data_IF_614224750028
#
_entry.id   IF_614224750028
#
_cell.length_a   1.000
_cell.length_b   1.000
_cell.length_c   1.000
_cell.angle_alpha   90.00
_cell.angle_beta   90.00
_cell.angle_gamma   90.00
#
_symmetry.space_group_name_H-M   'P 1'
#
loop_
_entity.id
_entity.type
_entity.pdbx_description
1 polymer ?
#
# COMPACT_ATOMS: atom_id res chain seq x y z
N UNK A 1 -25.14 -15.69 -71.37
CA UNK A 1 -23.35 -15.73 -70.95
C UNK A 1 -23.06 -15.71 -69.15
N UNK A 2 -24.04 -16.19 -68.51
CA UNK A 2 -23.85 -16.03 -66.92
C UNK A 2 -23.01 -16.93 -66.02
N UNK A 3 -22.85 -17.67 -66.55
CA UNK A 3 -22.87 -19.54 -66.25
C UNK A 3 -21.27 -19.43 -66.40
N UNK A 4 -20.49 -18.64 -66.91
CA UNK A 4 -18.81 -19.42 -67.31
C UNK A 4 -18.41 -18.14 -65.80
N UNK A 5 -18.87 -17.43 -65.99
CA UNK A 5 -18.09 -16.32 -64.70
C UNK A 5 -18.47 -16.98 -63.18
N UNK A 6 -19.18 -17.97 -62.99
CA UNK A 6 -19.39 -18.40 -61.27
C UNK A 6 -18.80 -19.44 -61.04
N UNK A 7 -18.13 -20.18 -62.69
CA UNK A 7 -17.62 -21.29 -62.50
C UNK A 7 -15.71 -20.94 -61.84
N UNK A 8 -15.24 -19.76 -62.55
CA UNK A 8 -14.16 -19.03 -61.73
C UNK A 8 -13.86 -18.49 -61.14
N UNK A 9 -14.92 -17.84 -60.15
CA UNK A 9 -15.28 -17.06 -59.21
C UNK A 9 -15.19 -18.01 -57.71
N UNK A 10 -15.61 -18.81 -57.96
CA UNK A 10 -15.87 -20.22 -56.90
C UNK A 10 -14.45 -20.62 -56.09
N UNK A 11 -13.74 -20.90 -56.69
CA UNK A 11 -12.03 -21.72 -56.74
C UNK A 11 -11.37 -20.42 -56.11
N UNK A 12 -11.57 -18.86 -56.80
CA UNK A 12 -11.10 -17.57 -55.98
C UNK A 12 -11.67 -18.00 -54.48
N UNK A 13 -13.10 -17.65 -54.88
CA UNK A 13 -13.26 -17.44 -53.21
C UNK A 13 -12.78 -18.64 -52.01
N UNK A 14 -12.81 -19.94 -52.67
CA UNK A 14 -12.43 -21.00 -51.57
C UNK A 14 -11.08 -20.57 -51.12
N UNK A 15 -10.21 -20.15 -51.90
CA UNK A 15 -8.75 -19.84 -51.58
C UNK A 15 -8.20 -19.33 -50.75
N UNK A 16 -8.90 -17.40 -51.41
CA UNK A 16 -9.41 -16.35 -50.19
C UNK A 16 -9.78 -17.19 -49.13
N UNK A 17 -10.84 -17.49 -48.89
CA UNK A 17 -10.99 -18.03 -47.48
C UNK A 17 -10.18 -18.73 -46.48
N UNK A 18 -9.85 -20.28 -47.34
CA UNK A 18 -8.95 -20.85 -46.64
C UNK A 18 -7.42 -20.56 -46.08
N UNK A 19 -6.91 -18.71 -46.93
CA UNK A 19 -6.14 -18.24 -46.58
C UNK A 19 -6.41 -16.84 -45.09
N UNK A 20 -7.65 -16.43 -45.48
CA UNK A 20 -8.48 -15.29 -44.70
C UNK A 20 -8.45 -15.94 -43.11
N UNK A 21 -8.92 -17.05 -42.99
CA UNK A 21 -9.16 -17.90 -41.67
C UNK A 21 -7.94 -17.72 -41.29
N UNK A 22 -6.97 -18.68 -41.34
CA UNK A 22 -5.42 -19.02 -40.45
C UNK A 22 -4.51 -17.46 -39.84
N UNK A 23 -5.15 -16.65 -41.03
CA UNK A 23 -4.87 -15.75 -41.12
C UNK A 23 -5.21 -14.25 -39.96
N UNK A 24 -6.51 -14.27 -39.69
CA UNK A 24 -7.23 -13.56 -38.99
C UNK A 24 -7.22 -14.36 -37.27
N UNK A 25 -6.79 -16.14 -37.01
CA UNK A 25 -6.63 -16.40 -36.19
C UNK A 25 -4.95 -15.99 -35.70
N UNK A 26 -4.05 -16.10 -36.77
CA UNK A 26 -3.02 -15.56 -35.98
C UNK A 26 -2.75 -14.12 -35.52
N UNK A 27 -3.59 -12.97 -36.13
CA UNK A 27 -3.67 -11.79 -35.70
C UNK A 27 -4.44 -11.65 -34.33
N UNK A 28 -5.33 -12.43 -34.15
CA UNK A 28 -6.31 -12.86 -33.04
C UNK A 28 -5.61 -12.70 -32.18
N UNK A 29 -4.64 -14.16 -32.21
CA UNK A 29 -3.88 -14.76 -31.20
C UNK A 29 -2.75 -13.82 -30.57
N UNK A 30 -2.24 -12.88 -31.63
CA UNK A 30 -1.21 -11.80 -31.29
C UNK A 30 -1.86 -10.50 -30.49
N UNK A 31 -3.09 -10.14 -31.25
CA UNK A 31 -3.50 -9.33 -29.94
C UNK A 31 -4.23 -9.76 -28.69
N UNK A 32 -4.43 -10.66 -28.41
CA UNK A 32 -5.03 -11.63 -27.39
C UNK A 32 -3.66 -11.65 -26.27
N UNK A 33 -2.58 -12.12 -26.76
CA UNK A 33 -1.32 -12.17 -25.94
C UNK A 33 -0.56 -10.31 -25.66
N UNK A 34 -0.93 -9.56 -26.51
CA UNK A 34 -1.04 -7.95 -26.07
C UNK A 34 -1.73 -7.16 -25.11
N UNK A 35 -2.89 -7.78 -25.38
CA UNK A 35 -3.87 -7.47 -24.13
C UNK A 35 -3.33 -7.91 -22.82
N UNK A 36 -3.24 -9.10 -22.80
CA UNK A 36 -2.78 -9.97 -21.86
C UNK A 36 -1.61 -9.30 -20.91
N UNK A 37 -0.73 -9.02 -21.82
CA UNK A 37 0.81 -7.88 -21.36
C UNK A 37 0.45 -6.25 -20.71
N UNK A 38 -0.89 -5.85 -21.72
CA UNK A 38 -0.89 -4.91 -21.34
C UNK A 38 -1.93 -4.55 -20.07
N UNK A 39 -2.55 -5.73 -19.47
CA UNK A 39 -3.53 -5.63 -18.22
C UNK A 39 -2.65 -5.88 -17.12
N UNK A 40 -1.68 -7.10 -17.48
CA UNK A 40 -0.25 -7.57 -16.55
C UNK A 40 0.46 -5.83 -16.02
N UNK A 41 0.57 -5.50 -16.92
CA UNK A 41 1.34 -4.14 -16.93
C UNK A 41 0.08 -3.01 -15.67
N UNK A 42 -0.63 -2.95 -16.29
CA UNK A 42 -1.78 -2.23 -15.81
C UNK A 42 -2.04 -2.36 -14.17
N UNK A 43 -2.30 -3.75 -13.82
CA UNK A 43 -2.21 -4.44 -12.61
C UNK A 43 -0.97 -4.09 -11.64
N UNK A 44 0.46 -4.38 -12.03
CA UNK A 44 1.41 -4.01 -11.77
C UNK A 44 1.51 -3.29 -11.02
N UNK A 45 1.31 -1.84 -12.29
CA UNK A 45 1.21 -0.28 -11.98
C UNK A 45 0.28 0.40 -10.62
N UNK A 46 -0.86 -0.76 -10.95
CA UNK A 46 -2.12 -0.40 -9.74
C UNK A 46 -1.76 -1.28 -8.30
N UNK A 47 -1.46 -2.51 -7.39
CA UNK A 47 -0.69 -2.66 -6.99
C UNK A 47 0.57 -1.51 -6.12
N UNK A 48 1.35 -1.36 -7.10
CA UNK A 48 2.53 -0.42 -6.60
C UNK A 48 1.62 1.15 -6.37
N UNK A 49 1.17 1.20 -6.73
CA UNK A 49 0.33 2.87 -6.23
C UNK A 49 -0.43 2.52 -5.51
N UNK A 50 -1.20 1.27 -4.94
CA UNK A 50 -1.67 0.62 -3.32
C UNK A 50 -0.48 0.42 -2.48
N UNK A 51 0.60 -0.40 -2.65
CA UNK A 51 1.89 -0.04 -1.86
C UNK A 51 2.48 1.21 -1.57
N UNK A 52 2.52 2.36 -2.89
CA UNK A 52 3.03 3.91 -2.17
C UNK A 52 2.03 4.35 -1.61
N UNK A 53 0.45 4.36 -1.42
CA UNK A 53 -0.27 4.80 -0.63
C UNK A 53 -0.80 4.33 0.99
N UNK A 54 -0.43 3.17 1.22
CA UNK A 54 -0.35 2.46 2.36
C UNK A 54 0.74 2.61 3.11
N UNK A 55 2.42 2.76 2.31
CA UNK A 55 3.29 3.47 3.08
C UNK A 55 3.48 4.75 3.35
N UNK A 56 2.77 5.30 2.72
CA UNK A 56 2.41 7.17 2.77
C UNK A 56 1.57 7.20 4.08
N UNK A 57 0.83 6.33 4.08
CA UNK A 57 -0.34 6.28 5.26
C UNK A 57 0.47 6.08 6.96
N UNK A 58 1.35 5.29 6.50
CA UNK A 58 2.11 4.74 7.34
C UNK A 58 3.23 6.20 8.82
N UNK A 59 3.74 6.74 7.36
CA UNK A 59 4.73 8.13 7.24
C UNK A 59 3.77 8.61 7.73
N UNK A 60 2.60 9.54 7.50
CA UNK A 60 1.99 10.30 7.86
C UNK A 60 0.93 10.01 9.29
N UNK A 61 0.69 8.93 9.67
CA UNK A 61 0.11 8.31 11.11
C UNK A 61 1.15 8.60 11.91
N UNK A 62 2.50 8.04 11.42
CA UNK A 62 3.95 8.31 12.97
C UNK A 62 4.22 9.54 12.96
N UNK A 63 4.28 10.27 11.52
CA UNK A 63 4.40 11.62 11.87
C UNK A 63 3.07 12.79 12.91
N UNK A 64 2.37 12.58 12.28
CA UNK A 64 1.09 12.83 13.76
C UNK A 64 1.14 12.43 14.86
N UNK A 65 1.43 11.15 15.43
CA UNK A 65 1.28 10.83 16.62
C UNK A 65 2.63 10.93 17.13
N UNK A 66 4.19 11.08 16.44
CA UNK A 66 5.28 11.79 17.22
C UNK A 66 4.93 13.50 17.17
N UNK A 67 4.12 13.77 17.01
CA UNK A 67 3.52 15.42 17.19
C UNK A 67 2.97 15.59 17.98
N UNK A 68 2.00 14.50 18.76
CA UNK A 68 1.58 14.34 19.78
C UNK A 68 2.20 13.67 21.14
N UNK A 69 3.43 13.49 20.92
CA UNK A 69 4.08 12.69 22.10
C UNK A 69 5.04 14.19 22.12
N UNK A 70 5.84 15.14 20.98
CA UNK A 70 6.42 16.27 21.30
C UNK A 70 5.89 17.03 22.10
N UNK A 71 4.70 16.78 22.53
CA UNK A 71 3.50 18.11 22.81
C UNK A 71 3.36 17.84 24.39
N UNK A 72 3.64 16.77 24.48
CA UNK A 72 3.65 16.18 25.88
C UNK A 72 4.34 16.96 27.02
N UNK A 73 5.69 17.30 26.66
CA UNK A 73 6.79 17.85 27.72
C UNK A 73 6.13 19.39 27.54
N UNK A 74 5.74 19.77 26.61
CA UNK A 74 5.47 21.03 26.89
C UNK A 74 3.81 21.70 27.23
N UNK A 75 3.02 20.62 27.60
CA UNK A 75 1.94 20.53 28.24
C UNK A 75 1.91 20.24 29.65
N UNK A 76 3.11 19.65 30.08
CA UNK A 76 3.62 19.90 31.87
C UNK A 76 3.39 20.82 32.53
N UNK A 77 3.58 21.88 31.25
CA UNK A 77 4.03 23.24 32.45
C UNK A 77 2.52 23.85 32.14
N UNK A 78 1.41 23.45 31.29
CA UNK A 78 0.02 24.12 31.07
C UNK A 78 -0.71 23.29 31.78
N UNK A 79 -0.56 21.81 31.84
CA UNK A 79 -1.76 20.78 31.81
C UNK A 79 -2.15 20.98 33.86
N UNK A 80 -1.21 21.79 34.44
CA UNK A 80 -1.81 22.34 35.73
C UNK A 80 -2.87 23.41 35.70
N UNK A 81 -3.35 23.82 34.49
CA UNK A 81 -3.80 24.96 34.24
C UNK A 81 -5.15 24.53 33.97
N UNK A 82 -5.43 23.36 32.71
CA UNK A 82 -6.28 22.87 32.30
C UNK A 82 -6.83 21.11 31.68
N UNK A 83 -7.27 20.82 32.43
CA UNK A 83 -7.55 19.45 32.37
C UNK A 83 -8.28 18.72 30.57
N UNK A 84 -9.05 19.66 30.17
CA UNK A 84 -9.91 19.30 29.25
C UNK A 84 -8.78 18.87 27.65
N UNK A 85 -7.26 19.49 27.83
CA UNK A 85 -6.55 19.51 26.51
C UNK A 85 -5.99 17.95 26.50
N UNK A 86 -6.12 17.12 27.79
CA UNK A 86 -5.45 15.77 28.28
C UNK A 86 -6.28 14.50 27.23
N UNK A 87 -7.48 14.37 27.23
CA UNK A 87 -8.64 13.64 26.69
C UNK A 87 -8.50 13.95 25.23
N UNK A 88 -8.16 15.21 25.08
CA UNK A 88 -7.79 15.16 23.48
C UNK A 88 -6.75 14.40 22.71
N UNK A 89 -5.50 14.89 23.48
CA UNK A 89 -3.99 13.94 22.98
C UNK A 89 -4.15 12.77 22.85
N UNK A 90 -5.06 11.93 24.49
CA UNK A 90 -5.12 10.86 24.50
C UNK A 90 -6.19 9.96 23.25
N UNK A 91 -7.36 10.90 23.01
CA UNK A 91 -8.01 10.27 21.78
C UNK A 91 -7.78 10.38 20.41
N UNK A 92 -6.87 11.43 20.17
CA UNK A 92 -6.40 11.65 19.09
C UNK A 92 -4.91 10.56 18.52
N UNK A 93 -4.30 10.25 19.65
CA UNK A 93 -3.19 8.92 19.71
C UNK A 93 -4.22 7.60 19.38
N UNK A 94 -5.67 7.70 20.38
CA UNK A 94 -5.83 6.46 20.28
C UNK A 94 -7.01 6.04 19.05
N UNK A 95 -7.23 7.49 18.16
CA UNK A 95 -7.70 7.34 16.52
C UNK A 95 -6.48 6.65 16.03
N UNK A 96 -5.34 7.63 15.67
CA UNK A 96 -4.25 7.33 14.92
C UNK A 96 -3.62 5.84 15.13
N UNK A 97 -4.20 5.67 16.53
CA UNK A 97 -3.77 4.02 16.61
C UNK A 97 -4.82 3.24 15.90
N UNK A 98 -5.83 3.24 16.34
CA UNK A 98 -6.84 2.66 15.49
C UNK A 98 -6.77 2.49 13.95
N UNK A 99 -6.71 3.41 13.38
CA UNK A 99 -6.44 3.88 11.77
C UNK A 99 -5.25 2.95 11.33
N UNK A 100 -4.28 3.11 12.07
CA UNK A 100 -3.06 1.89 11.84
C UNK A 100 -3.42 0.80 11.92
N UNK A 101 -3.83 0.38 12.99
CA UNK A 101 -4.34 -1.08 13.08
C UNK A 101 -5.33 -1.80 11.87
N UNK A 102 -6.38 -0.86 11.73
CA UNK A 102 -7.49 -0.72 10.48
C UNK A 102 -5.86 -1.37 9.29
N UNK A 103 -5.34 -0.07 8.78
CA UNK A 103 -4.45 -0.15 7.84
C UNK A 103 -3.40 -1.80 7.63
N UNK A 104 -3.12 -1.69 8.60
CA UNK A 104 -2.08 -3.29 8.72
C UNK A 104 -2.85 -4.33 8.18
N UNK A 105 -4.36 -4.45 8.72
CA UNK A 105 -5.15 -6.01 7.73
C UNK A 105 -4.76 -5.61 6.31
N UNK A 106 -4.56 -4.42 5.95
CA UNK A 106 -4.16 -4.72 4.18
C UNK A 106 -3.01 -5.35 3.70
N UNK A 107 -2.33 -5.53 4.55
CA UNK A 107 -0.68 -5.62 4.37
C UNK A 107 -0.17 -7.23 3.96
N UNK A 108 -0.66 -7.72 4.49
CA UNK A 108 -0.46 -9.14 4.11
C UNK A 108 -1.18 -9.29 2.54
N UNK A 109 -2.23 -8.75 2.27
CA UNK A 109 -2.69 -8.65 0.30
C UNK A 109 -1.37 -7.90 -0.43
N UNK A 110 -1.29 -6.65 -0.10
CA UNK A 110 -0.62 -5.78 -0.63
C UNK A 110 0.83 -6.27 -1.00
N UNK A 111 1.65 -6.76 0.55
CA UNK A 111 2.89 -7.63 0.78
C UNK A 111 2.95 -8.56 0.87
N UNK A 112 3.52 -9.28 1.76
CA UNK A 112 3.82 -10.36 2.51
C UNK A 112 3.13 -10.71 4.10
N UNK A 113 3.56 -11.64 4.55
CA UNK A 113 3.66 -11.92 6.38
C UNK A 113 4.43 -11.32 7.04
N UNK A 114 6.12 -11.35 6.21
CA UNK A 114 6.92 -10.60 7.04
C UNK A 114 6.70 -9.31 7.37
N UNK A 115 6.05 -8.16 6.45
CA UNK A 115 6.23 -6.88 6.82
C UNK A 115 5.01 -7.03 7.63
N UNK A 116 3.88 -7.75 7.62
CA UNK A 116 2.98 -7.63 8.17
C UNK A 116 3.18 -7.79 9.55
N UNK A 117 3.92 -8.46 9.97
CA UNK A 117 4.17 -8.24 11.66
C UNK A 117 5.20 -7.85 11.95
N UNK A 118 6.41 -6.73 11.12
CA UNK A 118 6.90 -6.08 11.38
C UNK A 118 5.94 -4.53 11.49
N UNK A 119 4.94 -4.59 10.92
CA UNK A 119 3.95 -3.44 11.31
C UNK A 119 3.03 -3.56 12.60
N UNK A 120 2.94 -4.56 12.72
CA UNK A 120 2.04 -5.26 14.28
C UNK A 120 2.94 -4.69 15.13
N UNK A 121 4.71 -5.20 15.47
CA UNK A 121 5.29 -5.14 15.74
C UNK A 121 5.61 -3.46 16.50
N UNK A 122 5.18 -2.40 15.48
CA UNK A 122 5.76 -1.50 15.67
C UNK A 122 4.35 -0.07 15.97
N UNK A 123 3.05 -1.05 15.51
CA UNK A 123 1.45 -0.60 15.76
C UNK A 123 1.36 -0.79 17.70
N UNK A 124 1.96 -1.97 18.09
CA UNK A 124 1.78 -2.63 19.32
C UNK A 124 3.02 -1.61 20.33
N UNK A 125 3.84 -1.64 19.64
CA UNK A 125 4.51 -0.48 20.65
C UNK A 125 4.44 0.88 20.89
N UNK A 126 3.45 1.27 19.44
CA UNK A 126 2.85 3.06 19.93
C UNK A 126 1.22 2.52 20.98
N UNK A 127 1.23 1.79 21.02
CA UNK A 127 -0.04 1.09 22.03
C UNK A 127 0.30 1.64 23.29
N UNK A 128 1.96 1.16 23.99
CA UNK A 128 2.54 1.13 25.15
C UNK A 128 2.84 2.80 25.30
N UNK A 129 2.82 3.53 24.41
CA UNK A 129 2.94 4.77 24.46
C UNK A 129 1.42 5.94 24.85
N UNK A 130 0.53 5.41 24.80
CA UNK A 130 -0.17 6.07 24.85
C UNK A 130 -1.02 5.91 26.45
N UNK A 131 -0.86 6.81 27.03
CA UNK A 131 -1.11 6.91 28.66
C UNK A 131 -2.69 6.47 28.67
N UNK A 132 -3.13 5.80 29.89
CA UNK A 132 -4.56 5.35 30.12
C UNK A 132 -5.06 6.51 30.90
N UNK A 133 -6.23 6.57 30.18
CA UNK A 133 -6.99 7.70 31.53
C UNK A 133 -7.16 7.61 32.78
N UNK A 134 -6.60 9.01 33.40
CA UNK A 134 -6.05 8.94 34.67
C UNK A 134 -4.98 8.78 35.28
N UNK A 135 -3.97 7.99 34.59
CA UNK A 135 -2.72 7.91 35.02
C UNK A 135 -1.58 9.17 35.04
N UNK A 136 -1.09 9.59 35.95
CA UNK A 136 0.15 10.14 36.09
C UNK A 136 1.02 10.16 34.58
N UNK A 137 1.23 11.24 33.89
CA UNK A 137 1.80 10.91 32.96
C UNK A 137 3.30 11.05 33.50
N UNK A 138 3.87 10.10 33.69
CA UNK A 138 5.96 10.32 33.89
C UNK A 138 6.09 10.42 32.91
N UNK A 139 6.93 11.61 32.52
CA UNK A 139 7.60 12.11 31.00
C UNK A 139 8.82 10.79 30.68
N UNK A 140 9.16 9.76 32.07
CA UNK A 140 10.29 9.02 31.63
C UNK A 140 9.92 7.62 31.09
N UNK A 141 8.65 7.17 31.69
CA UNK A 141 8.36 6.18 30.76
C UNK A 141 7.44 6.36 29.29
N UNK A 142 7.27 7.63 29.09
CA UNK A 142 6.73 7.77 27.75
C UNK A 142 8.19 7.87 26.66
N UNK A 143 9.36 8.39 27.17
CA UNK A 143 10.45 8.98 26.73
C UNK A 143 11.14 7.41 26.07
N UNK A 144 11.10 6.47 27.05
CA UNK A 144 11.21 4.80 26.78
C UNK A 144 11.03 4.14 25.71
N UNK A 145 9.67 4.54 25.83
CA UNK A 145 8.42 3.70 25.45
C UNK A 145 8.44 4.74 23.55
N UNK A 146 8.55 5.99 23.89
CA UNK A 146 8.83 6.32 22.50
C UNK A 146 10.13 6.08 22.04
N UNK A 147 11.00 5.76 22.35
CA UNK A 147 12.54 5.00 21.95
C UNK A 147 12.22 3.99 21.19
N UNK A 148 11.65 3.28 21.72
CA UNK A 148 11.26 1.67 21.12
C UNK A 148 10.32 1.87 20.00
N UNK A 149 9.54 2.41 19.85
CA UNK A 149 8.74 2.73 18.93
C UNK A 149 9.21 3.48 17.73
N UNK A 150 10.33 4.02 17.85
CA UNK A 150 11.14 5.15 17.11
C UNK A 150 11.84 3.64 16.31
N UNK A 151 12.43 2.86 17.18
CA UNK A 151 13.61 2.44 16.62
C UNK A 151 13.35 1.17 15.55
N UNK A 152 11.37 0.86 16.35
CA UNK A 152 10.83 -0.14 15.38
C UNK A 152 9.98 0.29 14.30
N UNK A 153 9.72 1.62 14.39
CA UNK A 153 9.29 2.60 12.89
C UNK A 153 10.89 2.85 12.11
N UNK A 154 12.00 2.83 12.17
CA UNK A 154 13.04 2.80 11.68
C UNK A 154 13.19 0.89 10.77
N UNK A 155 13.14 0.10 11.30
CA UNK A 155 13.30 -1.43 11.16
C UNK A 155 12.20 -1.16 9.95
N UNK A 156 10.88 -0.73 10.48
CA UNK A 156 9.70 -0.66 9.13
C UNK A 156 10.13 0.43 8.14
N UNK A 157 10.60 1.03 8.49
CA UNK A 157 10.86 2.23 7.35
C UNK A 157 12.03 1.81 6.17
N UNK A 158 13.24 0.83 6.70
CA UNK A 158 14.23 0.33 5.81
C UNK A 158 13.55 -1.06 5.15
N UNK A 159 12.48 -1.82 5.81
CA UNK A 159 11.94 -2.76 4.67
C UNK A 159 10.96 -2.06 3.45
N UNK A 160 10.45 -1.13 4.06
CA UNK A 160 9.28 -0.40 3.13
C UNK A 160 10.84 0.39 1.68
N UNK A 161 11.60 0.41 2.05
CA UNK A 161 12.71 1.05 1.19
C UNK A 161 13.00 -0.50 0.22
N UNK A 162 13.81 -1.26 1.03
CA UNK A 162 14.04 -2.47 0.57
C UNK A 162 12.68 -3.16 -0.66
N UNK A 163 11.56 -3.24 -0.28
CA UNK A 163 10.13 -3.59 -1.43
C UNK A 163 10.42 -2.86 -2.44
N UNK A 164 10.22 -1.15 -2.03
CA UNK A 164 9.90 0.00 -3.20
C UNK A 164 10.98 -0.22 -4.68
N UNK A 165 12.43 -0.86 -3.53
CA UNK A 165 13.85 -0.95 -4.55
C UNK A 165 13.50 -2.01 -5.68
N UNK A 166 12.96 -3.33 -5.38
CA UNK A 166 12.67 -4.63 -5.66
C UNK A 166 11.74 -3.84 -6.62
N UNK A 167 10.33 -3.36 -6.28
CA UNK A 167 9.76 -3.02 -6.99
C UNK A 167 10.00 -2.38 -8.57
N UNK A 168 11.00 -1.37 -8.12
CA UNK A 168 11.29 -0.57 -8.90
C UNK A 168 12.04 -1.32 -10.34
N UNK A 169 12.93 -2.05 -10.00
CA UNK A 169 13.61 -3.21 -10.31
C UNK A 169 12.56 -3.75 -11.64
N UNK A 170 11.92 -4.35 -10.91
CA UNK A 170 10.84 -4.98 -12.03
C UNK A 170 10.03 -4.21 -13.11
N UNK A 171 9.68 -3.16 -12.38
CA UNK A 171 8.96 -2.23 -13.92
C UNK A 171 9.92 -1.44 -14.68
N UNK A 172 11.33 -1.89 -15.15
CA UNK A 172 12.32 -1.51 -15.32
C UNK A 172 12.69 -2.72 -16.41
N UNK A 173 12.25 -4.33 -16.50
CA UNK A 173 12.29 -4.68 -17.17
C UNK A 173 11.04 -5.25 -18.12
#
# INVERSE_FOLDING_TARGET
>A
MCNITIEYVKPIINILSALLTPTIAIISTIFICQQKNIQRRQHLVEVFKLRIDHIKFFFNSWGSFNTYINYIPNYKAQIIAQNNNQEYIISSMEQVFAELYKHNLSTKMLFNEELFDIESNFINSLRNNIPSRGQDWTIYNILESYEDSRNKFNELYEKYVEILNKDNIISKN
#
